data_IF_722613775110
#
_entry.id   IF_722613775110
#
_cell.length_a   1.000
_cell.length_b   1.000
_cell.length_c   1.000
_cell.angle_alpha   90.00
_cell.angle_beta   90.00
_cell.angle_gamma   90.00
#
_symmetry.space_group_name_H-M   'P 1'
#
loop_
_entity.id
_entity.type
_entity.pdbx_description
1 polymer ?
#
# COMPACT_ATOMS: atom_id res chain seq x y z
N UNK A 1 -5.20 -4.62 28.76
CA UNK A 1 -5.87 -5.10 27.91
C UNK A 1 -5.62 -3.99 27.08
N UNK A 2 -5.06 -4.49 25.70
CA UNK A 2 -4.63 -3.83 24.65
C UNK A 2 -6.67 -3.14 23.90
N UNK A 3 -6.88 -2.42 23.75
CA UNK A 3 -8.42 -1.94 23.06
C UNK A 3 -7.88 -1.84 21.73
N UNK A 4 -8.68 -3.59 21.06
CA UNK A 4 -9.14 -3.34 19.81
C UNK A 4 -9.53 -2.27 18.93
N UNK A 5 -8.84 -2.12 18.22
CA UNK A 5 -9.93 -0.69 17.27
C UNK A 5 -9.91 -1.50 16.44
N UNK A 6 -11.00 -1.74 15.94
CA UNK A 6 -11.73 -2.30 14.64
C UNK A 6 -12.26 -1.38 13.86
N UNK A 7 -12.36 -0.44 12.52
CA UNK A 7 -12.83 -0.18 11.93
C UNK A 7 -13.41 -0.91 10.80
N UNK A 8 -14.64 -0.72 9.81
CA UNK A 8 -14.93 -1.39 8.81
C UNK A 8 -14.68 -0.78 7.67
N UNK A 9 -13.50 -1.52 6.36
CA UNK A 9 -13.16 -0.91 5.46
C UNK A 9 -14.35 -1.12 4.05
N UNK A 10 -14.77 -0.41 3.50
CA UNK A 10 -15.32 -1.26 2.04
C UNK A 10 -13.87 -1.01 0.97
N UNK A 11 -14.15 -2.64 0.66
CA UNK A 11 -13.36 -2.75 -0.68
C UNK A 11 -13.90 -2.35 -1.57
N UNK A 12 -13.36 -0.95 -1.98
CA UNK A 12 -13.79 -0.44 -3.58
C UNK A 12 -12.88 -0.87 -4.45
N UNK A 13 -14.17 -2.04 -5.31
CA UNK A 13 -13.54 -2.75 -6.45
C UNK A 13 -13.18 -1.81 -7.38
N UNK A 14 -12.08 -1.75 -7.99
CA UNK A 14 -11.54 -0.78 -9.12
C UNK A 14 -12.96 -0.33 -10.00
N UNK A 15 -12.76 0.70 -10.00
CA UNK A 15 -13.76 1.40 -10.68
C UNK A 15 -13.51 1.08 -12.54
N UNK A 16 -14.31 0.40 -13.08
CA UNK A 16 -14.20 -0.52 -14.28
C UNK A 16 -15.04 0.67 -14.68
N UNK A 17 -15.02 1.73 -15.89
CA UNK A 17 -15.66 2.65 -16.33
C UNK A 17 -16.02 2.78 -17.67
N UNK A 18 -16.31 1.25 -17.84
CA UNK A 18 -17.48 0.58 -18.63
C UNK A 18 -19.09 1.09 -18.58
N UNK A 19 -19.26 1.01 -19.89
CA UNK A 19 -21.06 0.64 -19.84
C UNK A 19 -21.40 -0.54 -19.12
N UNK A 20 -22.23 -0.79 -17.81
CA UNK A 20 -22.48 -2.05 -17.25
C UNK A 20 -23.57 -2.46 -18.37
N UNK A 21 -23.81 -3.72 -18.25
CA UNK A 21 -25.13 -3.98 -19.12
C UNK A 21 -26.06 -4.12 -17.84
N UNK A 22 -26.99 -3.40 -17.74
CA UNK A 22 -28.50 -3.18 -17.35
C UNK A 22 -29.38 -4.10 -16.47
N UNK A 23 -28.64 -4.90 -16.26
CA UNK A 23 -28.78 -6.23 -15.28
C UNK A 23 -27.96 -6.38 -14.06
N UNK A 24 -27.16 -5.90 -14.21
CA UNK A 24 -26.18 -6.28 -13.39
C UNK A 24 -26.37 -5.66 -11.68
N UNK A 25 -26.63 -6.65 -10.72
CA UNK A 25 -26.81 -6.32 -9.68
C UNK A 25 -25.45 -6.02 -9.26
N UNK A 26 -25.88 -4.64 -7.96
CA UNK A 26 -24.93 -3.92 -7.63
C UNK A 26 -23.96 -5.16 -6.36
N UNK A 27 -22.66 -5.41 -6.75
CA UNK A 27 -21.97 -6.25 -5.98
C UNK A 27 -21.87 -5.25 -4.28
N UNK A 28 -22.89 -5.72 -3.46
CA UNK A 28 -22.52 -5.29 -2.59
C UNK A 28 -20.80 -5.07 -1.82
N UNK A 29 -20.02 -4.37 -1.70
CA UNK A 29 -19.19 -4.20 -1.48
C UNK A 29 -18.81 -4.98 -0.20
N UNK A 30 -17.72 -5.85 -0.09
CA UNK A 30 -17.59 -6.87 1.31
C UNK A 30 -16.79 -5.70 1.85
N UNK A 31 -17.81 -5.92 3.27
CA UNK A 31 -16.64 -4.61 4.54
C UNK A 31 -15.51 -6.19 5.20
N UNK A 32 -14.64 -5.73 5.52
CA UNK A 32 -13.64 -6.52 6.02
C UNK A 32 -13.75 -5.47 7.37
N UNK A 33 -13.39 -6.01 8.60
CA UNK A 33 -12.74 -5.41 9.98
C UNK A 33 -11.24 -5.58 9.89
N UNK A 34 -11.01 -4.51 9.83
CA UNK A 34 -8.94 -4.26 9.72
C UNK A 34 -8.97 -4.04 11.05
N UNK A 35 -7.98 -4.35 11.53
CA UNK A 35 -6.96 -4.01 12.64
C UNK A 35 -6.47 -3.33 12.09
N UNK A 36 -6.28 -1.82 12.93
CA UNK A 36 -5.77 -1.03 12.38
C UNK A 36 -4.19 -0.86 13.39
N UNK A 37 -4.23 -1.79 14.27
CA UNK A 37 -2.58 -2.18 14.79
C UNK A 37 -1.77 -3.32 14.09
N UNK A 38 -2.31 -3.92 13.01
CA UNK A 38 -1.61 -4.76 12.41
C UNK A 38 -0.68 -4.20 11.30
N UNK A 39 -0.52 -2.83 11.24
CA UNK A 39 0.55 -2.20 10.43
C UNK A 39 0.87 -0.79 11.67
N UNK A 40 2.16 -0.63 11.11
CA UNK A 40 2.63 0.21 12.45
C UNK A 40 2.16 2.24 11.62
N UNK A 41 2.27 2.02 10.41
CA UNK A 41 1.15 3.32 10.46
C UNK A 41 -0.42 3.28 10.69
N UNK A 42 -0.76 2.38 10.92
CA UNK A 42 -2.35 2.27 11.78
C UNK A 42 -2.37 2.16 12.88
N UNK A 43 -1.50 1.99 13.60
CA UNK A 43 -0.86 2.25 15.13
C UNK A 43 -0.98 3.75 15.19
N UNK A 44 0.12 4.50 14.62
CA UNK A 44 0.56 5.36 14.26
C UNK A 44 -0.68 6.84 14.15
N UNK A 45 -1.67 6.05 13.32
CA UNK A 45 -2.60 7.02 12.76
C UNK A 45 -4.10 6.61 14.27
N UNK A 46 -4.00 5.62 15.00
CA UNK A 46 -4.89 5.96 16.23
C UNK A 46 -4.65 6.47 16.92
N UNK A 47 -2.99 6.45 17.36
CA UNK A 47 -3.07 7.86 18.45
C UNK A 47 -2.56 9.02 18.00
N UNK A 48 -3.07 9.80 16.78
CA UNK A 48 -3.03 10.75 16.33
C UNK A 48 -1.62 11.38 15.96
N UNK A 49 -0.59 10.52 15.93
CA UNK A 49 0.96 10.84 15.08
C UNK A 49 0.76 11.09 13.58
N UNK A 50 -0.38 10.64 13.12
CA UNK A 50 0.15 10.69 11.22
C UNK A 50 -1.61 11.09 10.87
N UNK A 51 -1.42 12.00 10.20
CA UNK A 51 -2.86 12.75 9.59
C UNK A 51 -3.29 11.61 8.90
N UNK A 52 -4.89 11.86 8.55
CA UNK A 52 -5.37 11.09 7.46
C UNK A 52 -4.76 11.24 6.00
N UNK A 53 -4.32 12.61 5.79
CA UNK A 53 -3.70 12.19 3.79
C UNK A 53 -2.22 11.61 4.34
N UNK A 54 -1.43 11.61 5.34
CA UNK A 54 -0.13 10.93 5.21
C UNK A 54 -0.58 9.60 5.59
N UNK A 55 -1.80 8.90 6.34
CA UNK A 55 -2.09 7.82 6.04
C UNK A 55 -2.01 7.52 4.95
N UNK A 56 -3.27 8.08 4.27
CA UNK A 56 -3.66 7.37 3.05
C UNK A 56 -2.43 7.53 1.53
N UNK A 57 -1.32 8.16 1.89
CA UNK A 57 0.09 8.36 1.06
C UNK A 57 0.89 7.01 1.79
N UNK A 58 1.08 6.47 2.80
CA UNK A 58 1.57 5.30 2.59
C UNK A 58 0.63 4.16 2.06
N UNK A 59 -0.45 4.18 2.94
CA UNK A 59 -1.27 2.92 2.25
C UNK A 59 -0.74 2.77 0.95
N UNK A 60 -1.25 3.77 -0.19
CA UNK A 60 -1.15 3.80 -1.35
C UNK A 60 0.66 3.43 -1.71
N UNK A 61 1.39 4.27 -1.43
CA UNK A 61 3.28 3.19 -1.33
C UNK A 61 2.98 2.03 -1.19
N UNK A 62 2.51 0.97 0.14
CA UNK A 62 2.14 -0.03 0.86
C UNK A 62 1.63 -0.96 -0.78
N UNK A 63 0.66 -0.09 -1.24
CA UNK A 63 -0.47 -1.00 -1.97
C UNK A 63 0.12 -1.33 -3.43
N UNK A 64 1.36 -0.33 -3.49
CA UNK A 64 2.06 -0.40 -5.08
C UNK A 64 3.41 -1.55 -4.65
N UNK A 65 3.24 -1.44 -3.39
CA UNK A 65 4.70 -2.17 -3.05
C UNK A 65 4.46 -3.65 -3.02
N UNK A 66 3.23 -4.35 -2.71
CA UNK A 66 2.50 -5.30 -2.51
C UNK A 66 1.90 -5.36 -4.22
N UNK A 67 1.05 -4.68 -4.56
CA UNK A 67 1.47 -5.34 -6.20
C UNK A 67 2.55 -5.46 -7.23
N UNK A 68 3.49 -4.78 -6.75
CA UNK A 68 4.48 -4.80 -7.66
C UNK A 68 5.62 -6.05 -7.16
N UNK A 69 4.74 -7.04 -6.18
CA UNK A 69 5.19 -8.19 -5.39
C UNK A 69 6.52 -8.03 -5.02
N UNK A 70 7.15 -6.58 -4.65
CA UNK A 70 9.03 -6.16 -3.93
C UNK A 70 8.97 -6.51 -2.44
N UNK A 71 8.43 -7.36 -2.18
CA UNK A 71 8.10 -8.34 -0.76
C UNK A 71 8.43 -9.96 -0.93
N UNK A 72 9.42 -10.14 0.34
CA UNK A 72 9.88 -11.54 0.50
C UNK A 72 8.35 -13.07 0.32
N UNK A 73 8.65 -13.60 -0.75
CA UNK A 73 7.43 -14.49 -1.17
C UNK A 73 7.01 -15.49 -0.10
N UNK A 74 6.48 -15.47 1.14
CA UNK A 74 6.32 -16.31 2.23
C UNK A 74 5.28 -17.77 1.88
N UNK A 75 4.64 -17.30 0.89
CA UNK A 75 3.68 -18.71 0.55
C UNK A 75 3.53 -19.09 -0.80
N UNK A 76 3.45 -20.75 -0.80
CA UNK A 76 3.30 -21.42 -2.16
C UNK A 76 2.19 -20.55 -3.11
N UNK A 77 2.82 -20.45 -4.46
CA UNK A 77 1.85 -20.26 -5.37
C UNK A 77 0.87 -21.34 -5.74
N UNK A 78 -0.35 -21.04 -5.64
CA UNK A 78 -1.40 -21.89 -5.94
C UNK A 78 -1.65 -22.18 -7.05
N UNK A 79 -1.32 -20.77 -8.09
CA UNK A 79 -2.01 -20.46 -9.57
C UNK A 79 -1.34 -21.24 -10.10
N UNK A 80 -2.50 -22.24 -11.23
CA UNK A 80 -1.78 -22.93 -12.36
C UNK A 80 -0.64 -22.23 -13.13
N UNK A 81 0.25 -22.99 -13.48
CA UNK A 81 0.91 -22.27 -14.50
C UNK A 81 0.20 -21.60 -15.84
N UNK A 82 0.49 -20.82 -16.07
CA UNK A 82 0.31 -20.33 -17.51
C UNK A 82 -0.23 -21.32 -18.52
N UNK A 83 -1.32 -21.94 -19.28
CA UNK A 83 -1.55 -23.00 -20.03
C UNK A 83 -1.36 -22.09 -21.29
N UNK A 84 -0.30 -22.34 -21.79
CA UNK A 84 0.25 -21.81 -23.65
C UNK A 84 -1.49 -21.71 -24.46
N UNK A 85 -2.16 -21.29 -24.63
CA UNK A 85 -3.41 -20.97 -24.77
C UNK A 85 -3.32 -19.99 -25.99
N UNK A 86 -2.94 -20.04 -27.14
CA UNK A 86 -3.03 -18.84 -28.18
C UNK A 86 -4.28 -19.12 -28.60
N UNK A 87 -5.68 -18.25 -27.80
CA UNK A 87 -6.54 -18.61 -28.54
C UNK A 87 -6.95 -16.79 -28.72
N UNK A 88 -7.23 -16.63 -30.53
CA UNK A 88 -7.62 -15.55 -30.93
C UNK A 88 -8.50 -15.25 -30.43
N UNK A 89 -8.47 -13.82 -30.13
CA UNK A 89 -10.24 -12.56 -29.66
C UNK A 89 -10.72 -12.71 -29.04
N UNK A 90 -9.42 -12.50 -27.79
CA UNK A 90 -10.19 -11.71 -26.37
C UNK A 90 -9.91 -10.52 -25.99
N UNK A 91 -10.98 -9.28 -25.23
CA UNK A 91 -10.40 -8.15 -25.50
C UNK A 91 -9.55 -7.92 -24.81
N UNK A 92 -8.28 -7.58 -24.80
CA UNK A 92 -6.96 -7.25 -23.63
C UNK A 92 -6.98 -7.94 -22.95
N UNK A 93 -6.24 -8.98 -22.88
CA UNK A 93 -6.37 -9.95 -21.27
C UNK A 93 -5.57 -8.89 -20.52
N UNK A 94 -6.15 -9.29 -19.24
CA UNK A 94 -5.30 -8.04 -17.91
C UNK A 94 -3.74 -9.03 -17.74
N UNK A 95 -2.65 -8.93 -18.32
CA UNK A 95 -1.84 -8.92 -17.75
C UNK A 95 -1.12 -9.05 -16.71
N UNK A 96 -0.97 -9.94 -15.91
CA UNK A 96 -0.69 -9.73 -14.21
C UNK A 96 0.86 -9.18 -14.20
N UNK A 97 1.64 -9.77 -15.50
CA UNK A 97 3.12 -9.34 -15.16
C UNK A 97 3.46 -7.66 -15.68
N UNK A 98 2.07 -6.82 -16.74
CA UNK A 98 1.93 -5.38 -16.75
C UNK A 98 1.83 -4.54 -15.91
N UNK A 99 0.56 -5.13 -14.86
CA UNK A 99 0.06 -4.78 -13.90
C UNK A 99 1.07 -4.61 -12.48
N UNK A 100 1.83 -5.36 -12.27
CA UNK A 100 3.13 -5.14 -11.75
C UNK A 100 4.25 -4.60 -11.67
N UNK A 101 4.21 -4.57 -13.53
CA UNK A 101 5.67 -3.85 -13.58
C UNK A 101 5.07 -2.17 -13.58
N UNK A 102 3.80 -2.07 -13.81
CA UNK A 102 3.59 -0.16 -13.60
C UNK A 102 3.17 -0.14 -12.12
N UNK A 103 2.63 -1.35 -11.49
CA UNK A 103 2.79 -0.70 -10.07
C UNK A 103 4.89 -0.47 -9.43
N UNK A 104 5.57 -1.22 -9.85
CA UNK A 104 6.53 -1.49 -9.74
C UNK A 104 7.34 0.21 -10.16
N UNK A 105 7.09 0.90 -11.49
CA UNK A 105 7.48 2.04 -12.32
C UNK A 105 6.64 3.13 -10.86
N UNK A 106 5.69 3.19 -10.45
CA UNK A 106 4.91 3.99 -9.24
C UNK A 106 5.70 4.07 -8.36
N UNK A 107 5.99 3.01 -7.75
CA UNK A 107 6.53 2.90 -6.71
C UNK A 107 8.11 3.41 -6.60
N UNK A 108 8.87 3.19 -7.71
CA UNK A 108 9.67 3.62 -7.71
C UNK A 108 10.08 5.00 -7.82
N UNK A 109 9.36 5.84 -8.50
CA UNK A 109 8.88 7.20 -8.82
C UNK A 109 8.44 7.91 -7.72
N UNK A 110 7.63 7.30 -7.22
CA UNK A 110 7.20 7.55 -5.67
C UNK A 110 8.39 7.75 -4.24
N UNK A 111 9.16 6.53 -4.38
CA UNK A 111 10.61 6.73 -3.35
C UNK A 111 11.55 8.07 -4.04
N UNK A 112 11.78 7.87 -5.07
CA UNK A 112 12.74 8.66 -5.33
C UNK A 112 11.83 10.25 -5.48
N UNK A 113 10.71 10.80 -6.08
CA UNK A 113 9.77 11.89 -5.10
C UNK A 113 9.97 12.28 -3.53
N UNK A 114 9.97 11.34 -2.75
CA UNK A 114 10.34 11.66 -1.67
C UNK A 114 11.78 11.67 -0.98
N UNK A 115 12.80 11.60 -2.17
CA UNK A 115 14.05 11.46 -1.98
C UNK A 115 15.05 10.78 -0.94
N UNK A 116 16.52 10.93 -0.63
CA UNK A 116 17.26 10.11 -0.16
C UNK A 116 16.94 10.65 1.13
N UNK A 117 17.27 9.33 2.41
CA UNK A 117 17.59 9.62 3.82
C UNK A 117 15.73 9.76 4.20
N UNK A 118 14.56 9.82 3.07
CA UNK A 118 13.56 10.45 4.22
C UNK A 118 12.65 8.71 3.26
N UNK A 119 12.98 8.07 1.99
CA UNK A 119 13.25 7.02 1.42
C UNK A 119 13.57 5.66 2.57
N UNK A 120 14.43 5.79 3.37
CA UNK A 120 14.80 4.73 3.88
C UNK A 120 13.99 4.68 5.31
N UNK A 121 13.14 5.59 6.16
CA UNK A 121 12.47 5.43 7.07
C UNK A 121 10.95 4.83 6.63
N UNK A 122 10.56 5.47 5.08
CA UNK A 122 9.27 4.53 4.57
C UNK A 122 9.37 3.44 4.05
N UNK A 123 10.42 3.00 3.64
CA UNK A 123 10.91 1.75 3.57
C UNK A 123 10.56 0.52 4.98
N UNK A 124 11.41 1.28 6.03
CA UNK A 124 11.41 0.58 6.79
C UNK A 124 9.54 0.58 7.66
N UNK A 125 9.11 1.47 8.02
CA UNK A 125 7.60 1.42 8.43
C UNK A 125 6.70 0.86 7.53
N UNK A 126 6.47 1.15 6.65
CA UNK A 126 5.78 0.95 5.55
C UNK A 126 5.30 -0.18 4.84
N UNK A 127 6.90 -0.30 4.41
CA UNK A 127 7.19 -1.67 3.73
C UNK A 127 7.68 -2.87 4.56
N UNK A 128 8.66 -2.88 5.26
CA UNK A 128 9.24 -4.06 6.29
C UNK A 128 8.30 -4.03 7.70
N UNK A 129 7.03 -3.01 7.87
CA UNK A 129 6.40 -2.69 8.64
C UNK A 129 6.83 -3.23 10.33
N UNK A 130 8.20 -1.83 10.14
CA UNK A 130 8.61 -2.00 11.83
C UNK A 130 8.38 -1.20 12.11
N UNK A 131 8.56 -1.22 13.92
CA UNK A 131 8.31 -0.06 14.66
C UNK A 131 8.82 1.15 15.18
N UNK A 132 8.72 2.23 14.98
CA UNK A 132 8.90 3.44 15.19
C UNK A 132 10.60 3.10 15.86
N UNK A 133 10.27 2.87 17.01
CA UNK A 133 12.08 2.25 17.79
C UNK A 133 12.85 1.73 17.14
N UNK A 134 12.04 0.33 16.21
CA UNK A 134 13.42 -0.31 15.31
C UNK A 134 13.34 0.18 14.24
N UNK A 135 13.06 0.98 13.40
CA UNK A 135 12.93 1.87 12.36
C UNK A 135 14.46 2.89 12.73
N UNK A 136 13.87 3.67 13.63
CA UNK A 136 15.08 4.25 14.76
C UNK A 136 16.79 3.55 14.89
N UNK A 137 16.46 2.64 15.33
CA UNK A 137 17.59 1.90 15.50
C UNK A 137 18.64 1.20 14.63
N UNK A 138 17.45 0.57 13.57
CA UNK A 138 17.66 0.32 12.16
C UNK A 138 18.91 1.13 11.19
N UNK A 139 18.54 2.56 11.32
CA UNK A 139 18.65 3.70 11.16
C UNK A 139 19.83 4.39 11.41
N UNK A 140 20.31 4.20 12.99
CA UNK A 140 21.05 4.77 13.55
C UNK A 140 20.82 6.02 14.14
N UNK A 141 19.51 6.57 14.42
CA UNK A 141 18.84 7.46 14.83
C UNK A 141 18.67 7.52 15.89
N UNK A 142 19.08 8.69 16.84
CA UNK A 142 18.57 9.05 18.35
C UNK A 142 16.83 8.52 18.34
N UNK A 143 16.48 8.20 19.81
CA UNK A 143 15.09 7.85 19.89
C UNK A 143 14.52 9.09 19.99
N UNK A 144 13.09 9.10 19.26
CA UNK A 144 12.39 10.05 18.99
C UNK A 144 12.50 10.94 18.39
N UNK A 145 13.55 10.36 17.14
CA UNK A 145 13.35 11.35 15.66
C UNK A 145 12.50 10.86 14.56
N UNK A 146 12.42 9.74 14.66
CA UNK A 146 11.75 9.07 13.80
C UNK A 146 10.10 9.77 13.52
N UNK A 147 9.48 9.64 14.27
CA UNK A 147 8.17 10.51 13.58
C UNK A 147 8.51 11.61 13.37
N UNK A 148 9.36 12.73 13.22
CA UNK A 148 9.53 13.70 12.66
C UNK A 148 9.86 13.89 10.85
N UNK A 149 10.86 13.21 10.96
CA UNK A 149 11.48 12.59 9.63
C UNK A 149 10.18 11.59 8.90
N UNK A 150 9.52 10.88 9.38
CA UNK A 150 8.57 10.26 8.80
C UNK A 150 7.20 10.95 8.16
N UNK A 151 7.06 12.15 9.01
CA UNK A 151 5.75 12.72 9.00
C UNK A 151 6.46 13.86 7.57
N UNK A 152 7.91 14.51 7.38
CA UNK A 152 8.15 14.85 6.56
C UNK A 152 8.58 13.72 5.59
N UNK A 153 8.58 12.78 5.28
CA UNK A 153 8.51 12.11 3.74
C UNK A 153 6.91 11.64 4.04
N UNK A 154 6.05 11.35 4.41
CA UNK A 154 4.66 11.25 3.96
C UNK A 154 3.87 12.73 3.40
N UNK A 155 4.38 13.28 3.54
CA UNK A 155 4.14 14.72 3.31
C UNK A 155 4.60 14.96 1.72
N UNK A 156 5.73 14.90 1.47
CA UNK A 156 6.23 14.73 0.29
C UNK A 156 5.71 13.60 -0.57
N UNK A 157 5.23 12.39 -0.09
CA UNK A 157 4.70 11.13 -0.61
C UNK A 157 2.86 11.34 -0.86
N UNK A 158 2.48 12.32 0.22
CA UNK A 158 1.04 12.93 -0.22
C UNK A 158 1.11 13.52 -1.35
N UNK A 159 2.11 14.92 -1.56
CA UNK A 159 2.51 15.59 -2.60
C UNK A 159 2.69 14.49 -3.94
N UNK A 160 3.46 13.60 -4.11
CA UNK A 160 3.68 12.90 -5.20
C UNK A 160 2.51 12.06 -5.74
N UNK A 161 1.48 11.69 -4.89
CA UNK A 161 0.41 11.33 -4.97
C UNK A 161 -0.98 11.81 -5.36
N UNK A 162 -0.31 13.29 -4.59
CA UNK A 162 -1.54 14.68 -5.57
C UNK A 162 -3.33 14.39 -4.17
N UNK A 163 -2.85 13.37 -2.76
CA UNK A 163 -3.65 13.31 -2.25
C UNK A 163 -3.90 14.71 -1.14
N UNK A 164 -5.71 15.52 -1.06
CA UNK A 164 -5.66 16.92 -0.69
C UNK A 164 -5.81 16.24 1.06
#
# INVERSE_FOLDING_TARGET
MAKRIMMEQVISEDRDDRPRPATARRRSGRTVSVNLAESPLGWLRAHGHVSARQFEAGERLRADWERAQLGPRVTMRWDAPPLDRAARGSPAAYDPGAAGLAAKSRFDAAVEAVGPGLSDVLWRVVCAGEGMREAEGALGWPARAGKLVLGLALDRLAAFYRIA
#
